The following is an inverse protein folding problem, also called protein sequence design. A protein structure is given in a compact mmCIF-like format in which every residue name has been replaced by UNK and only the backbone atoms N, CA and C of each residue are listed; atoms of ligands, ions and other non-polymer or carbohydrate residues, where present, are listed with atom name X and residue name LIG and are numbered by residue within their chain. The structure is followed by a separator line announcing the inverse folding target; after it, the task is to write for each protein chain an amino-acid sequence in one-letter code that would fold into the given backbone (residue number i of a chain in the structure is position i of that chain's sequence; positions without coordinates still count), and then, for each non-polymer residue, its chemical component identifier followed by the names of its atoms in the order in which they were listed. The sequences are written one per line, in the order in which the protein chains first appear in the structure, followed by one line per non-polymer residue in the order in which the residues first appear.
data_IF_606943950027
#
_entry.id   IF_606943950027
#
_cell.length_a   1.000
_cell.length_b   1.000
_cell.length_c   1.000
_cell.angle_alpha   90.00
_cell.angle_beta   90.00
_cell.angle_gamma   90.00
#
_symmetry.space_group_name_H-M   'P 1'
#
loop_
_entity.id
_entity.type
_entity.pdbx_description
1 polymer ?
#
# COMPACT_ATOMS: atom_id res chain seq x y z
N UNK A 1 -7.56 2.79 -15.27
CA UNK A 1 -8.93 2.87 -14.65
C UNK A 1 -9.07 3.05 -12.90
N UNK A 2 -9.50 4.18 -12.70
CA UNK A 2 -9.62 4.76 -11.00
C UNK A 2 -10.73 4.29 -10.23
N UNK A 3 -10.70 3.38 -8.89
CA UNK A 3 -11.21 3.12 -8.09
C UNK A 3 -11.28 3.72 -6.52
N UNK A 4 -12.01 4.37 -5.71
CA UNK A 4 -11.96 4.44 -4.54
C UNK A 4 -12.16 3.92 -3.25
N UNK A 5 -11.98 4.28 -2.45
CA UNK A 5 -11.99 3.21 -1.09
C UNK A 5 -11.13 4.11 -0.12
N UNK A 6 -12.21 4.17 1.10
CA UNK A 6 -12.11 4.85 2.06
C UNK A 6 -12.30 4.15 3.34
N UNK A 7 -11.80 4.34 4.14
CA UNK A 7 -11.80 3.50 5.91
C UNK A 7 -10.89 4.49 6.94
N UNK A 8 -11.63 4.22 8.17
CA UNK A 8 -10.77 5.00 9.16
C UNK A 8 -10.44 6.45 8.64
N UNK A 9 -11.43 7.11 8.35
CA UNK A 9 -11.05 8.47 8.04
C UNK A 9 -9.91 8.46 6.66
N UNK A 10 -9.21 7.81 6.39
CA UNK A 10 -8.45 7.39 4.96
C UNK A 10 -9.26 7.77 3.81
N UNK A 11 -8.84 8.05 2.57
CA UNK A 11 -9.47 7.82 1.29
C UNK A 11 -8.42 7.79 0.66
N UNK A 12 -8.61 7.08 -0.09
CA UNK A 12 -7.24 6.22 -1.45
C UNK A 12 -7.79 6.20 -3.02
N UNK A 13 -7.52 7.15 -4.03
CA UNK A 13 -8.00 7.12 -5.11
C UNK A 13 -6.70 5.85 -6.10
N UNK A 14 -7.16 5.13 -6.43
CA UNK A 14 -6.39 4.16 -6.79
C UNK A 14 -6.69 4.21 -7.95
N UNK A 15 -5.22 4.25 -8.80
CA UNK A 15 -5.69 4.31 -10.74
C UNK A 15 -4.35 3.11 -10.63
N UNK A 16 -5.06 2.14 -11.62
CA UNK A 16 -4.80 1.13 -12.00
C UNK A 16 -4.60 0.79 -13.17
N UNK A 17 -3.88 -0.19 -13.96
CA UNK A 17 -3.14 -0.33 -15.35
C UNK A 17 -4.27 -0.53 -15.92
N UNK A 18 -4.49 0.13 -17.20
CA UNK A 18 -5.61 0.10 -18.03
C UNK A 18 -5.44 -1.75 -18.58
N UNK A 19 -6.84 -2.51 -19.08
CA UNK A 19 -6.11 -3.24 -20.27
C UNK A 19 -5.67 -5.00 -19.09
N UNK A 20 -5.71 -4.77 -17.31
CA UNK A 20 -4.82 -5.67 -16.38
C UNK A 20 -6.19 -5.40 -15.88
N UNK A 21 -6.40 -7.65 -15.70
CA UNK A 21 -7.52 -7.74 -14.35
C UNK A 21 -7.32 -7.50 -13.51
N UNK A 22 -8.01 -7.04 -12.53
CA UNK A 22 -7.43 -6.26 -11.01
C UNK A 22 -8.50 -6.82 -10.30
N UNK A 23 -8.26 -8.18 -9.40
CA UNK A 23 -9.05 -9.15 -8.24
C UNK A 23 -8.97 -7.96 -7.00
N UNK A 24 -10.27 -7.53 -6.85
CA UNK A 24 -10.36 -6.66 -5.90
C UNK A 24 -10.95 -7.93 -4.63
N UNK A 25 -10.58 -9.07 -4.85
CA UNK A 25 -11.14 -10.07 -3.53
C UNK A 25 -12.24 -9.99 -3.06
N UNK A 26 -12.84 -10.02 -1.57
CA UNK A 26 -13.59 -10.10 -0.77
C UNK A 26 -14.05 -8.91 -0.07
N UNK A 27 -12.89 -8.33 0.49
CA UNK A 27 -12.55 -7.53 1.43
C UNK A 27 -12.45 -6.30 1.04
N UNK A 28 -11.97 -5.91 0.04
CA UNK A 28 -11.78 -4.71 -0.31
C UNK A 28 -12.86 -3.75 -1.30
N UNK A 29 -14.15 -4.29 -1.89
CA UNK A 29 -15.69 -4.03 -2.16
C UNK A 29 -16.14 -3.30 -1.17
N UNK A 30 -16.30 -3.86 0.21
CA UNK A 30 -17.03 -3.07 1.42
C UNK A 30 -15.85 -1.85 1.80
N UNK A 31 -15.22 -1.16 1.40
CA UNK A 31 -14.17 -0.33 1.55
C UNK A 31 -14.79 0.54 0.51
N UNK A 32 -15.12 0.35 -0.83
CA UNK A 32 -15.84 0.94 -1.93
C UNK A 32 -16.26 2.81 -1.42
N UNK A 33 -16.06 3.67 -2.01
CA UNK A 33 -16.56 4.56 -1.60
C UNK A 33 -16.88 5.60 -3.30
N UNK A 34 -17.72 6.77 -3.33
CA UNK A 34 -17.52 7.68 -3.98
C UNK A 34 -16.00 8.42 -3.90
N UNK A 35 -15.45 9.55 -4.76
CA UNK A 35 -14.84 10.47 -4.77
C UNK A 35 -14.69 11.54 -3.51
N UNK A 36 -13.67 11.78 -3.49
CA UNK A 36 -13.83 12.69 -2.29
C UNK A 36 -12.74 13.60 -2.92
N UNK A 37 -12.60 14.93 -2.06
CA UNK A 37 -11.69 15.92 -1.66
C UNK A 37 -10.53 15.14 -0.66
N UNK A 38 -8.92 15.20 -0.08
CA UNK A 38 -8.25 14.69 0.40
C UNK A 38 -8.02 13.18 0.14
N UNK A 39 -8.36 12.91 -0.75
CA UNK A 39 -8.10 10.75 -0.97
C UNK A 39 -6.11 11.39 -1.35
N UNK A 40 -5.63 10.23 -0.44
CA UNK A 40 -4.56 10.08 -1.42
C UNK A 40 -4.05 9.60 -2.30
N UNK A 41 -3.63 9.81 -3.89
CA UNK A 41 -3.52 9.53 -4.91
C UNK A 41 -2.66 8.16 -4.99
N UNK A 42 -3.13 6.88 -5.63
CA UNK A 42 -2.06 5.80 -4.77
C UNK A 42 -1.89 5.28 -7.04
N UNK A 43 -0.83 5.27 -7.49
CA UNK A 43 -0.58 4.60 -8.94
C UNK A 43 -0.17 3.30 -8.74
N UNK A 44 -1.01 2.25 -9.48
CA UNK A 44 -0.46 1.06 -9.94
C UNK A 44 0.74 1.30 -11.22
N UNK A 45 1.60 0.58 -11.15
CA UNK A 45 2.75 0.64 -12.51
C UNK A 45 2.79 -0.71 -12.45
N UNK A 46 2.87 -1.19 -13.92
CA UNK A 46 3.54 -2.74 -14.20
C UNK A 46 4.73 -2.47 -14.76
N UNK A 47 6.04 -3.46 -14.26
CA UNK A 47 7.67 -3.32 -15.30
C UNK A 47 7.38 -4.90 -15.14
N UNK A 48 8.35 -5.12 -16.36
CA UNK A 48 9.42 -6.43 -16.50
C UNK A 48 10.47 -6.17 -15.82
N UNK A 49 10.99 -5.34 -15.17
CA UNK A 49 12.66 -4.93 -14.49
C UNK A 49 11.90 -4.00 -13.22
N UNK A 50 12.41 -4.15 -12.33
CA UNK A 50 12.49 -2.91 -11.06
C UNK A 50 14.00 -1.94 -11.37
N UNK A 51 13.84 -0.84 -11.15
CA UNK A 51 14.84 -0.03 -10.80
C UNK A 51 14.98 -0.07 -9.32
N UNK A 52 16.25 -0.66 -8.84
CA UNK A 52 16.58 -0.45 -7.69
C UNK A 52 16.69 1.32 -6.82
N UNK A 53 16.07 1.56 -5.71
CA UNK A 53 16.37 2.98 -5.73
C UNK A 53 18.07 3.34 -5.20
N UNK A 54 17.95 4.72 -5.31
CA UNK A 54 19.40 4.86 -4.79
C UNK A 54 19.05 6.16 -3.59
N UNK A 55 19.15 5.73 -2.17
CA UNK A 55 19.16 5.81 -1.22
C UNK A 55 19.75 5.50 0.20
N UNK A 56 19.37 6.04 1.44
CA UNK A 56 19.98 5.47 2.54
C UNK A 56 18.99 4.61 3.25
N UNK A 57 19.67 3.17 3.54
CA UNK A 57 18.91 2.02 3.86
C UNK A 57 18.73 3.05 5.68
N UNK A 58 17.00 2.83 5.94
CA UNK A 58 16.30 3.16 6.85
C UNK A 58 15.87 1.76 7.93
N UNK A 59 15.38 1.22 7.14
CA UNK A 59 15.01 0.03 7.69
C UNK A 59 15.35 -1.21 7.21
N UNK A 60 15.90 -2.52 7.37
CA UNK A 60 16.23 -3.65 6.47
C UNK A 60 14.97 -4.69 7.46
N UNK A 61 14.37 -5.65 6.82
CA UNK A 61 13.54 -6.43 7.41
C UNK A 61 13.77 -7.47 6.47
N UNK A 62 13.09 -9.22 6.66
CA UNK A 62 13.41 -10.03 5.81
C UNK A 62 12.91 -9.88 4.60
N UNK A 63 11.91 -9.67 4.98
CA UNK A 63 10.92 -9.06 3.16
C UNK A 63 10.59 -7.89 2.67
N UNK A 64 11.18 -6.82 3.16
CA UNK A 64 11.52 -5.47 2.95
C UNK A 64 12.25 -4.49 3.57
N UNK A 65 12.81 -3.68 2.62
CA UNK A 65 14.03 -2.75 2.94
C UNK A 65 13.25 -1.09 2.80
N UNK A 66 13.68 -0.45 3.24
CA UNK A 66 13.25 0.73 3.56
C UNK A 66 14.11 1.63 3.11
N UNK A 67 14.11 2.53 2.24
CA UNK A 67 15.26 3.60 1.85
C UNK A 67 14.98 5.14 1.94
N UNK A 68 15.76 6.06 2.30
CA UNK A 68 15.51 7.36 2.32
C UNK A 68 16.26 8.49 1.10
N UNK A 69 15.14 8.23 0.13
CA UNK A 69 15.77 9.22 -1.14
C UNK A 69 15.68 10.29 -0.79
N UNK A 70 15.37 11.32 0.03
CA UNK A 70 15.12 12.80 0.11
C UNK A 70 14.12 13.42 -0.03
N UNK A 71 13.51 13.22 -1.07
CA UNK A 71 12.12 13.28 -1.53
C UNK A 71 10.94 12.80 -1.68
N UNK A 72 11.39 11.28 -1.15
CA UNK A 72 10.81 9.87 -1.01
C UNK A 72 11.23 9.12 0.05
N UNK A 73 10.17 8.35 0.74
CA UNK A 73 10.45 7.29 1.35
C UNK A 73 10.25 6.02 0.07
N UNK A 74 10.99 5.07 -0.29
CA UNK A 74 10.41 3.96 -1.22
C UNK A 74 10.64 2.70 -0.30
N UNK A 75 9.92 1.74 -0.39
CA UNK A 75 9.77 0.63 0.11
C UNK A 75 10.01 -0.47 -0.98
N UNK A 76 11.01 -1.62 -0.83
CA UNK A 76 11.65 -2.46 -1.89
C UNK A 76 10.63 -3.38 -1.29
N UNK A 77 9.60 -4.68 -1.70
CA UNK A 77 9.10 -5.60 -0.95
C UNK A 77 9.63 -6.74 -1.59
N UNK A 78 10.36 -7.67 -0.99
CA UNK A 78 11.09 -9.43 -1.60
C UNK A 78 11.72 -9.93 -0.91
N UNK A 79 12.07 -10.87 -0.96
CA UNK A 79 13.61 -11.69 -0.31
C UNK A 79 14.76 -11.32 -0.35
N UNK A 80 15.50 -10.41 0.67
CA UNK A 80 17.01 -9.93 0.70
C UNK A 80 17.65 -10.89 0.64
N UNK A 81 17.86 -11.98 0.87
CA UNK A 81 18.74 -13.14 0.56
C UNK A 81 19.17 -13.48 -0.90
N UNK A 82 18.74 -12.99 -1.79
CA UNK A 82 18.97 -13.19 -3.64
C UNK A 82 19.29 -12.26 -3.99
N UNK A 83 19.27 -10.92 -3.38
CA UNK A 83 19.96 -9.92 -4.07
C UNK A 83 19.06 -8.89 -4.31
N UNK A 84 19.49 -7.52 -5.36
CA UNK A 84 18.69 -6.43 -5.14
C UNK A 84 17.58 -7.05 -7.06
N UNK A 85 17.99 -8.38 -7.33
CA UNK A 85 16.84 -8.61 -8.71
C UNK A 85 15.37 -9.55 -7.84
N UNK A 86 15.54 -9.75 -7.08
CA UNK A 86 14.50 -10.04 -6.33
C UNK A 86 13.12 -9.60 -5.42
N UNK A 87 13.50 -7.97 -5.37
CA UNK A 87 12.41 -7.45 -5.13
C UNK A 87 11.42 -7.43 -6.12
N UNK A 88 10.03 -7.89 -6.28
CA UNK A 88 8.63 -7.95 -6.40
C UNK A 88 7.93 -6.86 -6.89
N UNK A 89 7.76 -5.37 -5.80
CA UNK A 89 7.34 -4.78 -5.81
C UNK A 89 8.20 -3.81 -5.14
N UNK A 90 8.06 -2.17 -5.60
CA UNK A 90 8.44 -1.24 -4.98
C UNK A 90 7.40 0.33 -4.97
N UNK A 91 7.29 -0.02 -3.19
CA UNK A 91 6.50 1.51 -3.19
C UNK A 91 7.35 2.74 -3.09
N UNK A 92 6.76 4.21 -3.61
CA UNK A 92 7.02 4.98 -3.27
C UNK A 92 6.26 5.93 -2.88
N UNK A 93 6.88 6.93 -1.37
CA UNK A 93 5.91 7.55 -0.79
C UNK A 93 6.36 8.76 -0.97
N UNK A 94 5.12 10.00 -1.17
CA UNK A 94 5.81 11.32 -1.38
C UNK A 94 4.76 12.01 -0.51
N UNK A 95 4.75 13.11 -1.11
CA UNK A 95 3.55 14.36 -0.41
C UNK A 95 2.67 14.32 -1.22
N UNK A 96 2.95 14.04 -2.76
CA UNK A 96 1.97 14.16 -3.97
C UNK A 96 1.48 13.14 -3.98
N UNK A 97 1.25 11.74 -3.27
CA UNK A 97 0.94 10.62 -3.45
C UNK A 97 1.97 9.69 -3.12
N UNK A 98 1.41 7.83 -3.32
CA UNK A 98 2.37 7.04 -3.84
C UNK A 98 2.08 6.03 -4.92
N UNK A 99 3.15 6.08 -5.60
CA UNK A 99 3.29 5.01 -6.86
C UNK A 99 4.02 3.75 -6.45
N UNK A 100 3.28 3.03 -6.71
CA UNK A 100 3.35 1.24 -6.49
C UNK A 100 3.88 0.64 -7.82
N UNK A 101 5.06 0.19 -7.97
CA UNK A 101 5.46 -0.55 -9.59
C UNK A 101 6.07 -2.01 -8.77
N UNK A 102 4.96 -2.85 -9.19
CA UNK A 102 5.46 -4.23 -9.61
C UNK A 102 5.99 -4.61 -10.83
N UNK A 103 6.36 -6.04 -10.71
CA UNK A 103 7.04 -6.88 -11.52
C UNK A 103 5.64 -7.51 -12.26
N UNK A 104 5.35 -7.68 -13.93
CA UNK A 104 4.68 -8.22 -14.12
C UNK A 104 3.95 -9.90 -13.53
N UNK A 105 4.93 -10.55 -13.60
CA UNK A 105 4.81 -11.89 -12.39
C UNK A 105 3.98 -11.69 -11.40
N UNK A 106 4.29 -10.85 -10.40
CA UNK A 106 3.81 -10.55 -9.24
C UNK A 106 2.62 -10.17 -9.05
N UNK A 107 2.39 -9.47 -10.16
CA UNK A 107 1.38 -8.38 -10.46
C UNK A 107 -0.26 -9.18 -10.84
N UNK A 108 0.39 -10.17 -11.63
CA UNK A 108 -0.87 -11.36 -12.14
C UNK A 108 -0.93 -12.67 -10.75
N UNK A 109 -0.35 -12.35 -10.03
CA UNK A 109 -0.77 -13.36 -8.61
C UNK A 109 -1.16 -12.60 -7.21
N UNK A 110 -1.11 -11.01 -7.42
CA UNK A 110 -1.46 -10.28 -6.07
C UNK A 110 -3.32 -10.22 -6.25
N UNK A 111 -3.96 -10.19 -5.07
CA UNK A 111 -5.07 -9.49 -5.13
C UNK A 111 -4.71 -8.20 -4.85
N UNK A 112 -5.66 -7.10 -4.90
CA UNK A 112 -6.29 -5.62 -4.22
C UNK A 112 -5.66 -5.46 -2.59
N UNK A 113 -6.31 -6.81 -1.99
CA UNK A 113 -5.70 -6.80 -0.32
C UNK A 113 -3.91 -6.82 -0.30
N UNK A 114 -3.28 -7.51 -1.16
CA UNK A 114 -2.04 -7.18 -1.34
C UNK A 114 -1.32 -5.83 -1.75
N UNK A 115 -2.00 -5.49 -2.44
CA UNK A 115 -1.75 -3.87 -3.28
C UNK A 115 -2.01 -3.07 -1.16
N UNK A 116 -3.05 -2.93 -0.94
CA UNK A 116 -3.71 -2.14 0.23
C UNK A 116 -2.32 -2.32 1.33
N UNK A 117 -2.00 -3.86 1.66
CA UNK A 117 -0.84 -4.02 2.14
C UNK A 117 0.45 -3.33 2.23
N UNK A 118 0.70 -3.31 0.97
CA UNK A 118 2.17 -2.53 0.32
C UNK A 118 1.79 -1.00 0.22
N UNK A 119 0.48 -0.36 0.24
CA UNK A 119 0.18 1.06 0.87
C UNK A 119 0.75 1.19 1.89
N UNK A 120 1.00 0.69 3.01
CA UNK A 120 1.34 0.45 4.39
C UNK A 120 -0.09 1.73 4.98
N UNK A 121 -1.12 0.87 4.94
CA UNK A 121 -2.28 1.22 5.61
C UNK A 121 -1.95 1.59 7.31
N UNK A 122 -1.02 1.44 7.78
CA UNK A 122 -0.46 2.05 9.16
C UNK A 122 0.12 3.20 9.19
N UNK A 123 0.58 3.36 7.89
CA UNK A 123 1.10 4.83 8.13
C UNK A 123 0.09 6.23 7.76
N UNK A 124 -0.66 5.78 6.78
CA UNK A 124 -2.19 6.57 6.39
C UNK A 124 -2.88 7.19 7.36
N UNK A 125 -2.99 6.18 8.08
CA UNK A 125 -4.13 6.08 9.26
C UNK A 125 -3.13 6.85 10.11
N UNK A 126 -2.08 6.82 10.42
CA UNK A 126 -1.06 7.52 11.95
C UNK A 126 -1.42 9.15 10.82
N UNK A 127 -0.90 9.48 9.97
CA UNK A 127 -1.01 10.39 9.52
C UNK A 127 -2.54 11.52 9.10
N UNK A 128 -3.49 10.63 9.50
CA UNK A 128 -5.00 10.68 9.77
C UNK A 128 -4.68 11.26 10.97
N UNK A 129 -4.06 11.16 11.86
CA UNK A 129 -4.32 11.02 13.61
C UNK A 129 -5.08 9.86 14.22
N UNK A 130 -4.69 8.80 13.46
CA UNK A 130 -5.54 7.55 13.84
C UNK A 130 -4.42 6.26 14.26
N UNK A 131 -4.81 5.00 14.90
CA UNK A 131 -3.97 4.25 15.24
C UNK A 131 -4.53 2.70 14.61
N UNK A 132 -3.65 1.73 13.89
CA UNK A 132 -4.41 0.25 13.77
C UNK A 132 -3.86 -0.21 15.13
N UNK A 133 -5.11 -1.08 15.77
CA UNK A 133 -5.26 -1.74 16.91
C UNK A 133 -5.48 -3.29 16.95
N UNK A 134 -4.31 -4.27 16.81
CA UNK A 134 -4.73 -5.63 16.92
C UNK A 134 -5.57 -6.24 17.92
N UNK A 135 -6.51 -5.69 18.68
CA UNK A 135 -7.15 -6.31 19.71
C UNK A 135 -8.73 -6.95 19.37
N UNK A 136 -9.06 -7.99 20.43
CA UNK A 136 -10.67 -7.95 20.54
C UNK A 136 -11.10 -6.84 20.88
N UNK A 137 -12.34 -6.57 20.93
CA UNK A 137 -13.94 -6.07 21.34
C UNK A 137 -14.84 -6.47 21.77
N UNK A 138 -15.43 -5.94 22.57
CA UNK A 138 -17.12 -6.28 22.68
C UNK A 138 -17.71 -4.77 22.66
N UNK A 139 -19.04 -4.72 22.33
CA UNK A 139 -19.99 -3.85 22.44
C UNK A 139 -20.43 -4.07 24.05
N UNK A 140 -20.13 -2.94 24.62
CA UNK A 140 -21.52 -2.53 25.69
C UNK A 140 -22.34 -1.56 25.97
N UNK A 141 -23.56 -1.46 25.84
CA UNK A 141 -24.01 0.04 25.67
C UNK A 141 -23.36 0.60 24.42
N UNK A 142 -23.46 0.73 23.50
CA UNK A 142 -23.23 1.16 22.26
C UNK A 142 -21.68 1.68 22.63
N UNK A 143 -21.16 1.40 22.82
CA UNK A 143 -19.33 1.74 23.19
C UNK A 143 -18.36 0.67 23.04
N UNK A 144 -17.70 0.20 22.39
CA UNK A 144 -16.70 -0.99 21.94
C UNK A 144 -15.81 -0.33 23.27
N UNK A 145 -15.53 -1.61 23.95
CA UNK A 145 -14.25 -1.87 24.76
C UNK A 145 -13.57 -2.80 24.35
N UNK A 146 -12.46 -2.79 24.36
CA UNK A 146 -10.97 -3.36 23.82
C UNK A 146 -10.25 -4.03 25.12
N UNK A 147 -9.59 -4.97 24.53
CA UNK A 147 -8.45 -5.97 25.81
C UNK A 147 -7.93 -6.74 24.54
#
# INVERSE_FOLDING_TARGET
MKRYYGFAGVGLALDLPDGEDFSEGRELPVFACEPRAGMTDVTVRIADRLIMPEGKIRAALPNMTEYDCGDAIVRCFGALSDGADNSGIIAEYRESGIRITMKRSVYRKITASAVLETIGTERLVGMAGGAILHSSFIEVGGKAVLF
#
